data_IF_632245293173
#
_entry.id   IF_632245293173
#
_cell.length_a   1.000
_cell.length_b   1.000
_cell.length_c   1.000
_cell.angle_alpha   90.00
_cell.angle_beta   90.00
_cell.angle_gamma   90.00
#
_symmetry.space_group_name_H-M   'P 1'
#
loop_
_entity.id
_entity.type
_entity.pdbx_description
1 polymer ?
#
# COMPACT_ATOMS: atom_id res chain seq x y z
N UNK A 1 5.15 -9.79 28.39
CA UNK A 1 6.28 -9.38 27.70
C UNK A 1 6.45 -8.77 26.44
N UNK A 2 6.78 -7.25 26.70
CA UNK A 2 7.24 -6.63 25.29
C UNK A 2 8.24 -6.54 24.56
N UNK A 3 7.95 -7.10 23.22
CA UNK A 3 8.83 -7.74 22.74
C UNK A 3 9.18 -6.28 21.98
N UNK A 4 11.24 -5.81 22.58
CA UNK A 4 11.58 -4.74 21.70
C UNK A 4 12.02 -4.56 20.64
N UNK A 5 12.15 -3.80 19.75
CA UNK A 5 12.55 -4.36 18.01
C UNK A 5 13.35 -3.17 17.67
N UNK A 6 14.40 -3.53 17.52
CA UNK A 6 15.85 -3.06 17.02
C UNK A 6 15.31 -2.18 15.54
N UNK A 7 14.17 -2.12 14.78
CA UNK A 7 13.27 -1.91 13.78
C UNK A 7 12.74 -1.85 13.56
N UNK A 8 12.06 -0.53 13.62
CA UNK A 8 10.63 0.04 13.08
C UNK A 8 10.03 0.73 11.82
N UNK A 9 9.09 -0.42 11.38
CA UNK A 9 8.52 -0.27 10.14
C UNK A 9 8.01 1.90 10.49
N UNK A 10 8.58 2.31 9.48
CA UNK A 10 7.71 3.71 9.75
C UNK A 10 6.69 3.83 8.60
N UNK A 11 6.63 3.60 7.31
CA UNK A 11 5.84 3.46 6.16
C UNK A 11 5.58 2.09 5.70
N UNK A 12 4.26 2.13 5.33
CA UNK A 12 3.77 1.23 4.45
C UNK A 12 2.73 1.72 3.13
N UNK A 13 3.60 1.16 2.14
CA UNK A 13 2.93 1.53 0.59
C UNK A 13 1.90 0.53 0.09
N UNK A 14 0.99 0.95 0.09
CA UNK A 14 -0.25 0.32 -0.66
C UNK A 14 -0.50 0.26 -2.04
N UNK A 15 -0.38 -0.42 -3.30
CA UNK A 15 -0.94 -0.19 -4.42
C UNK A 15 -2.27 -0.76 -4.43
N UNK A 16 -3.49 0.21 -4.25
CA UNK A 16 -5.04 -0.41 -4.15
C UNK A 16 -4.98 -0.87 -5.84
N UNK A 17 -4.28 -0.56 -6.87
CA UNK A 17 -4.98 -1.02 -8.05
C UNK A 17 -3.48 -1.26 -8.98
N UNK A 18 -3.66 -1.97 -10.32
CA UNK A 18 -2.72 -1.98 -11.16
C UNK A 18 -3.27 -0.96 -12.20
N UNK A 19 -4.25 -0.62 -12.13
CA UNK A 19 -4.92 0.32 -13.44
C UNK A 19 -4.48 1.66 -13.43
N UNK A 20 -3.70 2.67 -14.31
CA UNK A 20 -3.50 3.54 -14.07
C UNK A 20 -3.98 4.52 -15.68
N UNK A 21 -4.76 5.77 -15.74
CA UNK A 21 -5.41 6.05 -16.79
C UNK A 21 -4.01 7.53 -17.97
N UNK A 22 -3.02 7.90 -16.71
CA UNK A 22 -1.45 7.85 -17.00
C UNK A 22 -0.42 7.70 -17.46
N UNK A 23 0.19 8.42 -18.95
CA UNK A 23 1.11 7.81 -19.37
C UNK A 23 2.76 8.50 -18.97
N UNK A 24 2.98 8.79 -17.98
CA UNK A 24 4.14 9.05 -16.98
C UNK A 24 4.90 8.46 -17.78
N UNK A 25 6.00 9.26 -18.58
CA UNK A 25 6.99 8.98 -19.15
C UNK A 25 8.18 8.46 -18.17
N UNK A 26 8.09 9.17 -16.85
CA UNK A 26 8.65 9.05 -15.60
C UNK A 26 8.65 7.40 -14.85
N UNK A 27 7.46 6.70 -14.98
CA UNK A 27 6.87 6.00 -14.10
C UNK A 27 7.60 4.87 -14.10
N UNK A 28 8.15 4.51 -13.57
CA UNK A 28 8.45 2.65 -13.64
C UNK A 28 7.27 1.61 -13.99
N UNK A 29 6.14 2.07 -13.45
CA UNK A 29 5.18 1.05 -13.97
C UNK A 29 4.65 1.13 -15.53
N UNK A 30 5.36 2.40 -16.39
CA UNK A 30 4.25 3.16 -17.01
C UNK A 30 5.63 2.49 -18.62
N UNK A 31 5.29 1.07 -18.77
CA UNK A 31 6.53 0.72 -20.06
C UNK A 31 5.51 0.19 -21.07
N UNK A 32 5.96 0.82 -22.52
CA UNK A 32 5.04 0.62 -23.37
C UNK A 32 5.32 -0.71 -23.95
N UNK A 33 6.77 -1.03 -24.26
CA UNK A 33 7.61 -2.08 -24.88
C UNK A 33 7.50 -3.26 -23.67
N UNK A 34 7.22 -3.35 -22.42
CA UNK A 34 7.22 -4.68 -21.95
C UNK A 34 5.68 -3.96 -20.79
N UNK A 35 4.68 -3.92 -21.03
CA UNK A 35 3.11 -3.98 -19.93
C UNK A 35 3.83 -4.46 -18.60
N UNK A 36 3.61 -4.14 -17.76
CA UNK A 36 3.70 -4.97 -16.74
C UNK A 36 2.04 -5.45 -16.32
N UNK A 37 1.57 -6.88 -16.44
CA UNK A 37 0.08 -7.46 -16.30
C UNK A 37 -0.07 -7.02 -14.76
N UNK A 38 -1.41 -6.45 -15.21
CA UNK A 38 -2.57 -6.31 -14.16
C UNK A 38 -2.45 -6.76 -12.78
N UNK A 39 -2.52 -6.69 -11.64
CA UNK A 39 -2.49 -7.35 -10.72
C UNK A 39 -4.16 -7.36 -10.31
N UNK A 40 -4.41 -7.92 -9.67
CA UNK A 40 -5.61 -8.39 -9.58
C UNK A 40 -5.78 -6.86 -8.10
N UNK A 41 -7.14 -6.56 -8.49
CA UNK A 41 -6.67 -4.91 -7.64
C UNK A 41 -7.60 -5.54 -6.24
N UNK A 42 -7.60 -4.70 -5.05
CA UNK A 42 -7.52 -4.73 -4.01
C UNK A 42 -9.07 -4.19 -3.60
N UNK A 43 -9.82 -5.17 -3.02
CA UNK A 43 -10.82 -4.70 -2.05
C UNK A 43 -11.12 -4.08 -0.96
N UNK A 44 -11.88 -3.04 -1.06
CA UNK A 44 -12.28 -2.60 0.72
C UNK A 44 -11.90 -3.52 2.17
N UNK A 45 -12.41 -4.51 2.00
CA UNK A 45 -12.35 -5.93 3.09
C UNK A 45 -10.18 -6.47 2.93
N UNK A 46 -10.02 -6.15 2.04
CA UNK A 46 -8.21 -6.39 1.28
C UNK A 46 -7.33 -5.20 2.17
N UNK A 47 -8.04 -3.85 1.98
CA UNK A 47 -7.32 -2.80 2.40
C UNK A 47 -7.57 -3.23 3.77
N UNK A 48 -8.79 -3.23 4.36
CA UNK A 48 -9.09 -3.11 5.53
C UNK A 48 -8.25 -4.51 6.65
N UNK A 49 -7.55 -5.19 5.91
CA UNK A 49 -7.28 -6.66 6.27
C UNK A 49 -5.74 -6.04 6.70
N UNK A 50 -5.08 -5.14 5.46
CA UNK A 50 -4.29 -4.97 5.82
C UNK A 50 -3.61 -4.10 6.79
N UNK A 51 -4.89 -2.87 6.78
CA UNK A 51 -4.81 -2.19 8.12
C UNK A 51 -4.78 -2.71 9.50
N UNK A 52 -5.42 -4.03 9.55
CA UNK A 52 -6.05 -4.57 11.00
C UNK A 52 -4.12 -5.16 11.15
N UNK A 53 -4.10 -5.82 10.37
CA UNK A 53 -2.56 -6.63 10.68
C UNK A 53 -1.24 -5.26 10.91
N UNK A 54 -1.44 -4.03 10.15
CA UNK A 54 -0.40 -3.14 10.60
C UNK A 54 -0.50 -2.50 12.04
N UNK A 55 -2.27 -2.28 12.22
CA UNK A 55 -2.46 -2.21 13.47
C UNK A 55 -1.81 -3.36 15.06
N UNK A 56 -1.84 -4.37 14.74
CA UNK A 56 -1.67 -5.75 15.19
C UNK A 56 -0.17 -5.60 15.28
N UNK A 57 0.54 -5.04 14.62
CA UNK A 57 1.49 -5.11 14.61
C UNK A 57 1.84 -3.71 15.67
N UNK A 58 1.62 -2.77 15.63
CA UNK A 58 1.87 -1.85 16.06
C UNK A 58 1.76 -2.06 17.68
N UNK A 59 0.34 -2.57 18.24
CA UNK A 59 -0.28 -2.72 19.67
C UNK A 59 1.15 -3.88 20.16
N UNK A 60 1.50 -5.23 19.48
CA UNK A 60 2.20 -6.44 19.96
C UNK A 60 3.20 -5.85 20.04
N UNK A 61 4.07 -4.78 19.35
CA UNK A 61 5.43 -4.36 19.94
C UNK A 61 5.16 -2.64 20.90
N UNK A 62 4.11 -2.20 20.88
CA UNK A 62 3.93 -1.57 22.00
C UNK A 62 5.04 -0.07 21.20
N UNK A 63 4.79 -0.01 19.64
CA UNK A 63 5.36 1.01 18.84
C UNK A 63 4.70 2.71 19.50
N UNK A 64 5.68 3.57 19.54
CA UNK A 64 5.58 4.40 20.19
C UNK A 64 5.49 5.74 18.88
N UNK A 65 6.39 5.27 17.64
CA UNK A 65 5.93 6.06 16.62
C UNK A 65 4.64 5.79 15.46
N UNK A 66 4.30 6.40 15.07
CA UNK A 66 3.13 6.09 14.02
C UNK A 66 3.53 5.99 12.65
N UNK A 67 2.85 4.86 12.16
CA UNK A 67 3.47 4.32 10.73
C UNK A 67 2.46 4.95 9.90
N UNK A 68 3.22 5.47 9.19
CA UNK A 68 2.67 6.07 7.79
C UNK A 68 2.01 5.48 6.83
N UNK A 69 0.93 5.23 6.08
CA UNK A 69 0.35 5.04 5.12
C UNK A 69 0.22 5.03 3.99
N UNK A 70 0.98 4.96 2.52
CA UNK A 70 0.74 6.01 1.67
C UNK A 70 0.41 4.94 0.32
N UNK A 71 -1.01 5.08 -0.03
CA UNK A 71 -1.70 4.38 -1.51
C UNK A 71 -0.82 5.17 -2.74
N UNK A 72 0.10 4.61 -3.22
CA UNK A 72 0.87 4.26 -4.27
C UNK A 72 1.60 3.15 -4.70
N UNK A 73 1.48 2.83 -6.23
CA UNK A 73 2.29 1.79 -6.53
C UNK A 73 2.01 1.97 -8.05
N UNK A 74 1.46 0.38 -9.18
CA UNK A 74 1.66 0.21 -10.22
C UNK A 74 0.53 0.96 -10.72
N UNK A 75 -0.80 1.70 -10.04
CA UNK A 75 -1.95 2.38 -10.69
C UNK A 75 -2.05 3.73 -10.27
N UNK A 76 -2.87 4.28 -10.42
CA UNK A 76 -3.72 5.43 -9.82
C UNK A 76 -4.50 5.09 -9.05
N UNK A 77 -4.47 5.65 -7.64
CA UNK A 77 -4.99 5.49 -6.51
C UNK A 77 -6.44 5.77 -6.49
N UNK A 78 -6.75 7.03 -7.14
CA UNK A 78 -8.17 7.87 -7.22
C UNK A 78 -8.91 6.99 -8.03
N UNK A 79 -8.38 5.92 -9.20
CA UNK A 79 -9.17 5.11 -9.40
C UNK A 79 -9.76 4.02 -8.44
N UNK A 80 -9.26 3.83 -7.38
CA UNK A 80 -9.82 2.55 -6.32
C UNK A 80 -10.36 4.21 -4.98
N UNK A 81 -10.80 4.94 -5.24
CA UNK A 81 -11.01 5.39 -4.58
C UNK A 81 -12.42 4.98 -3.13
N UNK A 82 -13.50 4.24 -3.73
CA UNK A 82 -14.51 3.99 -3.29
C UNK A 82 -14.13 2.82 -2.61
N UNK A 83 -12.71 2.28 -2.46
CA UNK A 83 -12.00 1.11 -2.04
C UNK A 83 -11.24 1.71 -1.01
N UNK A 84 -10.70 2.60 -0.24
CA UNK A 84 -9.33 3.43 0.07
C UNK A 84 -10.25 3.96 0.98
N UNK A 85 -11.49 5.00 0.63
CA UNK A 85 -11.79 6.24 0.82
C UNK A 85 -12.84 5.83 2.50
#
# INVERSE_FOLDING_TARGET
MVVEIKEQIEKVCISPNSICNFACRYCYFYNPEKPIFPQKNLTETDIRTILDKIYDYCVKFNLKKKIKIIFVGSGEPLLSWKEIS
#
